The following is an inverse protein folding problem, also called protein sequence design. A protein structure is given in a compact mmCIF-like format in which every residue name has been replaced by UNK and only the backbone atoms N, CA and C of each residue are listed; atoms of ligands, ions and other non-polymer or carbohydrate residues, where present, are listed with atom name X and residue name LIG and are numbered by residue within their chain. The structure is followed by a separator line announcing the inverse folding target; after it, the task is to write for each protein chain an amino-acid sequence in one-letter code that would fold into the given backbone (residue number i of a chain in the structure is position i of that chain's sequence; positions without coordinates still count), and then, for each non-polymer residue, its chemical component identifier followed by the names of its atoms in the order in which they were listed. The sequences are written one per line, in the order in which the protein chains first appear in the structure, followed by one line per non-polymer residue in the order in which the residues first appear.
data_IF_422516883556
#
_entry.id   IF_422516883556
#
_cell.length_a   1.000
_cell.length_b   1.000
_cell.length_c   1.000
_cell.angle_alpha   90.00
_cell.angle_beta   90.00
_cell.angle_gamma   90.00
#
_symmetry.space_group_name_H-M   'P 1'
#
loop_
_entity.id
_entity.type
_entity.pdbx_description
1 polymer ?
#
# COMPACT_ATOMS: atom_id res chain seq x y z
N UNK A 1 -31.10 9.27 1.19
CA UNK A 1 -31.46 7.98 0.23
C UNK A 1 -29.85 6.60 0.75
N UNK A 2 -28.51 7.70 0.42
CA UNK A 2 -27.76 6.75 0.77
C UNK A 2 -27.51 5.62 1.94
N UNK A 3 -28.27 6.55 3.46
CA UNK A 3 -27.53 5.85 4.49
C UNK A 3 -28.82 4.50 4.65
N UNK A 4 -29.78 4.17 4.38
CA UNK A 4 -30.60 2.76 4.44
C UNK A 4 -30.14 2.27 3.58
N UNK A 5 -29.53 2.14 2.20
CA UNK A 5 -28.61 1.13 1.44
C UNK A 5 -27.34 0.99 1.94
N UNK A 6 -26.78 1.66 2.31
CA UNK A 6 -25.46 1.43 3.30
C UNK A 6 -25.71 0.73 4.49
N UNK A 7 -26.83 0.68 5.13
CA UNK A 7 -27.20 -0.32 6.33
C UNK A 7 -27.19 -2.01 5.66
N UNK A 8 -28.50 -1.53 4.63
CA UNK A 8 -28.98 -2.99 3.95
C UNK A 8 -27.10 -3.80 3.54
N UNK A 9 -26.80 -2.85 2.78
CA UNK A 9 -25.51 -3.70 2.51
C UNK A 9 -24.19 -3.87 3.29
N UNK A 10 -23.60 -3.20 4.10
CA UNK A 10 -22.73 -2.88 5.54
C UNK A 10 -22.25 -3.89 5.87
N UNK A 11 -23.69 -5.18 6.37
CA UNK A 11 -23.17 -6.73 7.30
C UNK A 11 -22.42 -7.58 6.00
N UNK A 12 -23.29 -7.66 4.91
CA UNK A 12 -22.69 -8.78 3.58
C UNK A 12 -20.70 -7.88 3.21
N UNK A 13 -21.38 -6.74 3.13
CA UNK A 13 -19.73 -6.24 2.53
C UNK A 13 -18.66 -6.25 3.61
N UNK A 14 -19.25 -6.05 4.68
CA UNK A 14 -18.12 -6.03 5.84
C UNK A 14 -17.73 -7.34 6.12
N UNK A 15 -18.74 -8.80 5.58
CA UNK A 15 -18.47 -9.97 5.66
C UNK A 15 -17.30 -10.64 5.00
N UNK A 16 -17.36 -9.60 3.33
CA UNK A 16 -16.50 -9.87 2.43
C UNK A 16 -15.36 -9.24 2.48
N UNK A 17 -15.04 -8.16 3.35
CA UNK A 17 -14.04 -7.40 3.31
C UNK A 17 -12.85 -8.12 3.95
N UNK A 18 -13.97 -8.68 5.55
CA UNK A 18 -12.86 -9.34 6.49
C UNK A 18 -12.31 -10.75 6.01
N UNK A 19 -13.16 -11.58 5.10
CA UNK A 19 -12.66 -12.14 4.26
C UNK A 19 -11.66 -12.11 3.30
N UNK A 20 -11.37 -11.17 2.05
CA UNK A 20 -10.45 -10.53 1.86
C UNK A 20 -8.66 -9.76 2.57
N UNK A 21 -9.39 -9.26 3.46
CA UNK A 21 -8.02 -8.42 4.31
C UNK A 21 -7.79 -10.06 5.28
N UNK A 22 -8.40 -11.51 5.04
CA UNK A 22 -7.82 -12.41 5.58
C UNK A 22 -6.84 -13.13 4.60
N UNK A 23 -7.09 -13.03 3.73
CA UNK A 23 -6.77 -13.91 2.35
C UNK A 23 -5.26 -12.86 2.01
N UNK A 24 -5.48 -12.19 1.86
CA UNK A 24 -4.33 -11.12 1.55
C UNK A 24 -3.23 -10.63 2.26
N UNK A 25 -3.92 -10.94 3.48
CA UNK A 25 -3.13 -10.77 4.83
C UNK A 25 -2.14 -12.24 4.71
N UNK A 26 -2.95 -13.44 4.99
CA UNK A 26 -1.99 -14.12 4.74
C UNK A 26 -1.01 -14.41 3.18
N UNK A 27 -1.55 -13.77 2.21
CA UNK A 27 -0.51 -14.19 1.31
C UNK A 27 0.74 -12.80 1.40
N UNK A 28 0.47 -12.24 1.84
CA UNK A 28 1.67 -10.62 2.15
C UNK A 28 2.45 -11.43 3.26
N UNK A 29 2.05 -12.25 4.17
CA UNK A 29 2.99 -12.56 5.20
C UNK A 29 3.68 -13.50 4.40
N UNK A 30 3.48 -14.69 3.73
CA UNK A 30 4.17 -15.78 2.95
C UNK A 30 5.69 -14.92 2.74
N UNK A 31 5.25 -13.98 1.94
CA UNK A 31 6.77 -12.97 1.72
C UNK A 31 7.07 -11.93 3.03
N UNK A 32 6.48 -11.49 3.57
CA UNK A 32 6.66 -11.08 4.61
C UNK A 32 6.93 -9.56 4.08
N UNK A 33 5.55 -9.46 2.90
CA UNK A 33 5.33 -7.90 2.92
C UNK A 33 4.30 -7.11 3.81
N UNK A 34 4.60 -5.60 3.43
CA UNK A 34 3.41 -4.87 3.76
C UNK A 34 2.34 -4.77 2.62
N UNK A 35 1.09 -4.30 2.94
CA UNK A 35 0.12 -3.87 1.87
C UNK A 35 0.66 -2.44 0.82
N UNK A 36 1.42 -1.94 2.16
CA UNK A 36 1.95 -0.06 1.17
C UNK A 36 2.90 -0.96 0.27
N UNK A 37 3.89 -2.04 0.57
CA UNK A 37 4.89 -2.04 -0.43
C UNK A 37 4.22 -2.47 -1.94
N UNK A 38 3.47 -2.92 -2.09
CA UNK A 38 2.68 -3.04 -3.21
C UNK A 38 2.43 -2.08 -4.21
N UNK A 39 2.22 -0.92 -3.47
CA UNK A 39 2.49 0.73 -4.12
C UNK A 39 3.68 0.76 -5.23
N UNK A 40 3.33 0.81 -6.52
CA UNK A 40 4.38 0.94 -7.35
C UNK A 40 4.29 2.33 -7.79
N UNK A 41 5.62 2.65 -7.53
CA UNK A 41 5.82 3.94 -7.98
C UNK A 41 5.87 4.44 -9.12
N UNK A 42 6.54 3.92 -10.30
CA UNK A 42 6.07 3.61 -11.42
C UNK A 42 4.61 3.89 -12.43
N UNK A 43 3.76 3.46 -11.04
CA UNK A 43 2.14 3.54 -11.90
C UNK A 43 1.48 4.43 -11.49
N UNK A 44 2.24 5.04 -10.43
CA UNK A 44 1.61 6.51 -9.54
C UNK A 44 2.76 7.26 -9.07
N UNK A 45 2.87 8.77 -10.15
CA UNK A 45 3.78 9.48 -9.28
C UNK A 45 3.73 9.80 -8.05
N UNK A 46 2.28 9.91 -7.30
CA UNK A 46 2.09 10.28 -6.21
C UNK A 46 2.66 9.63 -4.93
N UNK A 47 2.80 8.36 -5.35
CA UNK A 47 3.65 7.37 -4.51
C UNK A 47 5.14 7.36 -4.90
N UNK A 48 5.70 7.92 -5.51
CA UNK A 48 7.12 8.28 -5.85
C UNK A 48 7.41 9.50 -4.64
N UNK A 49 6.75 10.81 -5.09
CA UNK A 49 6.95 11.35 -4.01
C UNK A 49 6.52 11.50 -2.72
N UNK A 50 5.84 10.13 -2.41
CA UNK A 50 5.30 10.33 -0.80
C UNK A 50 6.63 9.39 -0.69
N UNK A 51 7.21 8.03 -1.10
CA UNK A 51 8.19 7.53 -0.70
C UNK A 51 9.47 8.38 -0.13
N UNK A 52 9.61 9.90 -1.48
CA UNK A 52 10.69 10.72 -1.24
C UNK A 52 10.84 11.08 -0.03
N UNK A 53 9.26 12.00 1.01
CA UNK A 53 9.38 12.15 2.15
C UNK A 53 9.71 11.63 3.27
N UNK A 54 9.52 9.94 2.82
CA UNK A 54 9.45 8.97 4.07
C UNK A 54 11.32 8.84 4.59
N UNK A 55 11.26 8.85 5.94
CA UNK A 55 12.55 8.97 6.35
C UNK A 55 13.44 8.12 5.99
N UNK A 56 14.50 8.04 5.30
CA UNK A 56 15.67 7.02 5.15
C UNK A 56 15.43 5.63 5.71
N UNK A 57 15.50 5.27 6.58
CA UNK A 57 14.91 3.87 7.53
C UNK A 57 13.88 3.41 6.94
N UNK A 58 12.76 3.96 6.97
CA UNK A 58 11.79 3.11 6.41
C UNK A 58 11.43 2.64 5.03
N UNK A 59 12.38 3.48 4.32
CA UNK A 59 12.74 3.31 2.81
C UNK A 59 13.64 1.99 2.63
N UNK A 60 14.69 2.32 3.28
CA UNK A 60 15.66 0.43 3.32
C UNK A 60 14.86 -0.27 3.68
N UNK A 61 14.24 -0.06 4.98
CA UNK A 61 13.50 -1.65 5.20
C UNK A 61 12.17 -2.09 3.78
N UNK A 62 11.43 -1.17 3.80
CA UNK A 62 10.50 -1.34 2.28
C UNK A 62 11.86 -2.65 1.45
N UNK A 63 12.77 -1.64 1.11
CA UNK A 63 13.73 -1.90 0.04
C UNK A 63 13.93 -3.32 0.52
N UNK A 64 14.32 -3.37 1.93
CA UNK A 64 14.94 -4.94 2.26
C UNK A 64 13.56 -6.03 2.13
N UNK A 65 12.52 -5.99 1.95
CA UNK A 65 11.35 -6.53 2.21
C UNK A 65 10.94 -6.99 0.74
N UNK A 66 11.08 -5.71 -0.31
CA UNK A 66 11.36 -6.01 -1.47
C UNK A 66 12.22 -6.88 -1.88
N UNK A 67 13.26 -6.92 -1.91
CA UNK A 67 14.51 -7.83 -1.66
C UNK A 67 13.65 -9.26 -1.68
N UNK A 68 13.57 -9.27 -0.49
CA UNK A 68 13.55 -10.50 0.16
C UNK A 68 12.24 -11.40 -1.00
N UNK A 69 11.54 -10.78 -0.80
CA UNK A 69 9.92 -11.23 -1.14
C UNK A 69 10.39 -11.88 -2.56
N UNK A 70 11.29 -11.18 -3.68
CA UNK A 70 11.36 -11.45 -4.96
C UNK A 70 12.27 -12.48 -4.98
N UNK A 71 12.93 -12.91 -3.84
CA UNK A 71 14.07 -13.83 -3.63
C UNK A 71 13.26 -15.04 -3.50
N UNK A 72 12.44 -15.18 -2.07
CA UNK A 72 11.51 -15.94 -1.76
C UNK A 72 10.94 -16.70 -3.37
N UNK A 73 10.28 -15.50 -4.09
CA UNK A 73 9.27 -15.61 -5.08
C UNK A 73 10.23 -16.37 -6.42
N UNK A 74 11.56 -16.29 -6.45
CA UNK A 74 12.05 -16.68 -7.56
C UNK A 74 12.16 -18.25 -6.81
N UNK A 75 12.21 -18.33 -5.72
CA UNK A 75 13.03 -20.05 -4.94
C UNK A 75 11.56 -20.80 -4.78
N UNK A 76 10.63 -20.05 -5.36
CA UNK A 76 9.30 -20.83 -4.90
C UNK A 76 9.31 -21.77 -4.02
N UNK A 77 9.92 -20.51 -2.54
CA UNK A 77 9.91 -20.74 -0.82
C UNK A 77 8.97 -20.14 -0.54
N UNK A 78 8.22 -20.05 0.85
CA UNK A 78 8.02 -18.90 1.67
C UNK A 78 8.85 -18.89 2.94
N UNK A 79 8.46 -17.90 3.46
CA UNK A 79 8.80 -17.91 5.18
C UNK A 79 8.21 -18.88 6.13
N UNK A 80 8.97 -19.27 6.74
CA UNK A 80 8.53 -20.21 7.99
C UNK A 80 7.35 -19.66 8.60
N UNK A 81 6.50 -20.92 9.36
CA UNK A 81 5.55 -20.25 9.95
C UNK A 81 5.90 -19.01 11.25
N UNK A 82 6.96 -19.60 11.89
CA UNK A 82 7.08 -18.27 13.01
C UNK A 82 7.52 -17.01 12.33
N UNK A 83 8.28 -17.09 11.20
CA UNK A 83 8.59 -15.81 11.29
C UNK A 83 7.32 -15.07 10.41
N UNK A 84 6.26 -15.67 9.47
CA UNK A 84 5.08 -15.10 9.36
C UNK A 84 4.16 -14.69 10.39
N UNK A 85 4.40 -15.31 11.37
CA UNK A 85 3.46 -14.88 12.55
C UNK A 85 3.45 -13.52 13.12
N UNK A 86 4.82 -13.25 12.98
CA UNK A 86 5.33 -11.96 13.55
C UNK A 86 5.62 -11.07 12.05
N UNK A 87 4.97 -11.26 11.37
CA UNK A 87 4.99 -10.24 9.87
C UNK A 87 3.66 -8.74 10.62
N UNK A 88 3.85 -7.64 9.77
CA UNK A 88 2.67 -6.67 9.95
C UNK A 88 1.75 -6.23 8.78
N UNK A 89 1.51 -7.45 7.96
CA UNK A 89 0.91 -6.55 6.66
C UNK A 89 0.41 -5.43 6.57
N UNK A 90 -0.55 -5.09 7.52
CA UNK A 90 -1.35 -3.64 7.44
C UNK A 90 -0.61 -2.88 8.25
N UNK A 91 0.24 -3.02 8.38
CA UNK A 91 1.16 -1.77 9.22
C UNK A 91 1.39 -0.34 8.11
N UNK A 92 0.29 0.61 7.77
CA UNK A 92 0.66 1.26 6.58
C UNK A 92 1.91 2.34 6.96
N UNK A 93 3.09 2.38 6.84
CA UNK A 93 3.94 3.40 6.70
C UNK A 93 3.50 4.69 5.99
N UNK A 94 3.22 4.07 4.55
CA UNK A 94 2.97 5.15 2.83
C UNK A 94 1.84 5.72 2.63
N UNK A 95 0.83 4.96 3.32
CA UNK A 95 -0.78 5.71 3.02
C UNK A 95 -0.92 6.71 3.71
N UNK A 96 -0.42 7.15 4.89
CA UNK A 96 -0.76 8.21 5.50
C UNK A 96 -0.37 9.53 4.59
N UNK A 97 1.56 9.57 4.32
CA UNK A 97 1.80 10.17 3.76
C UNK A 97 1.30 10.49 2.40
N UNK A 98 0.76 9.02 1.57
CA UNK A 98 0.14 9.62 0.47
C UNK A 98 -0.80 10.30 0.02
N UNK A 99 -1.74 10.15 1.17
CA UNK A 99 -2.93 10.85 1.68
C UNK A 99 -2.58 12.30 1.45
N UNK A 100 -1.48 12.43 2.03
CA UNK A 100 -1.27 14.05 2.64
C UNK A 100 -0.62 14.89 1.08
N UNK A 101 0.06 13.98 0.14
CA UNK A 101 0.71 14.34 -1.30
C UNK A 101 -1.02 14.28 -2.21
N UNK A 102 -1.44 13.42 -1.87
CA UNK A 102 -3.12 13.86 -2.90
C UNK A 102 -3.78 15.15 -2.27
N UNK A 103 -4.21 14.99 -1.14
CA UNK A 103 -4.33 16.19 -0.91
C UNK A 103 -3.65 17.74 -1.31
N UNK A 104 -2.40 17.69 -1.06
CA UNK A 104 -1.80 18.85 -1.39
C UNK A 104 -2.05 19.25 -2.71
N UNK A 105 -1.77 17.78 -3.86
CA UNK A 105 -2.09 17.60 -5.17
C UNK A 105 -3.62 18.25 -5.50
N UNK A 106 -4.66 17.69 -5.13
CA UNK A 106 -5.73 18.62 -5.09
C UNK A 106 -6.13 19.48 -4.59
N UNK A 107 -5.64 20.78 -3.82
CA UNK A 107 -5.61 22.00 -3.74
C UNK A 107 -4.80 22.68 -4.66
N UNK A 108 -3.61 22.06 -4.86
CA UNK A 108 -2.99 22.85 -6.00
C UNK A 108 -4.05 23.01 -7.23
N UNK A 109 -4.54 21.81 -8.16
CA UNK A 109 -5.42 21.91 -9.17
C UNK A 109 -6.63 22.37 -9.20
N UNK A 110 -7.14 22.44 -7.68
CA UNK A 110 -8.51 23.44 -7.47
C UNK A 110 -8.18 24.87 -7.44
N UNK A 111 -6.67 25.19 -6.70
CA UNK A 111 -6.30 26.67 -7.40
C UNK A 111 -5.75 27.57 -8.60
N UNK A 112 -5.76 26.40 -9.57
CA UNK A 112 -5.37 26.37 -10.76
C UNK A 112 -3.54 26.68 -10.96
N UNK A 113 -2.92 25.88 -9.74
CA UNK A 113 -1.73 25.91 -10.27
C UNK A 113 -1.11 24.70 -10.84
N UNK A 114 -0.20 24.49 -11.36
CA UNK A 114 0.36 23.92 -11.54
C UNK A 114 1.16 22.44 -10.95
N UNK A 115 1.15 21.45 -11.13
CA UNK A 115 1.41 20.11 -10.56
C UNK A 115 2.90 19.94 -10.32
N UNK A 116 3.62 19.69 -9.41
CA UNK A 116 4.85 19.89 -9.18
C UNK A 116 6.02 18.77 -10.00
N UNK A 117 5.46 17.41 -10.60
CA UNK A 117 5.52 16.33 -11.36
C UNK A 117 4.73 15.66 -12.42
N UNK A 118 5.34 15.44 -13.67
CA UNK A 118 4.49 15.06 -14.30
C UNK A 118 4.84 13.97 -15.17
N UNK A 119 4.30 12.84 -15.65
CA UNK A 119 4.49 11.52 -16.40
C UNK A 119 4.92 11.65 -17.59
N UNK A 120 6.24 11.26 -17.80
CA UNK A 120 6.74 11.24 -19.09
C UNK A 120 6.05 11.00 -20.30
N UNK A 121 5.80 11.05 -21.31
CA UNK A 121 5.38 10.41 -22.64
C UNK A 121 6.43 9.45 -22.95
N UNK A 122 6.04 8.30 -22.70
CA UNK A 122 6.60 7.21 -23.88
C UNK A 122 7.22 7.36 -25.25
#
# INVERSE_FOLDING_TARGET
MSSFLLKVFAGPLSAMSNYYRRTVGYELSKYGLRYDDLLDETQNLDVQEALDRLPKEEREMRTQRLKRAMDLSMKHIYLDKETMEKQTPFDHYLSPVLAEVEAEKSEKVALGSDVSYNRQIP
#
